data_IF_651736391503
#
_entry.id   IF_651736391503
#
_cell.length_a   1.000
_cell.length_b   1.000
_cell.length_c   1.000
_cell.angle_alpha   90.00
_cell.angle_beta   90.00
_cell.angle_gamma   90.00
#
_symmetry.space_group_name_H-M   'P 1'
#
loop_
_entity.id
_entity.type
_entity.pdbx_description
1 polymer ?
#
# COMPACT_ATOMS: atom_id res chain seq x y z
N UNK A 1 12.61 -13.54 12.11
CA UNK A 1 11.90 -12.11 12.22
C UNK A 1 12.66 -12.23 10.80
N UNK A 2 11.32 -11.84 9.79
CA UNK A 2 11.89 -11.12 8.36
C UNK A 2 11.66 -9.81 8.32
N UNK A 3 12.75 -9.30 7.42
CA UNK A 3 13.20 -7.97 6.91
C UNK A 3 12.09 -7.62 6.64
N UNK A 4 11.69 -6.14 6.81
CA UNK A 4 10.58 -5.22 5.62
C UNK A 4 11.46 -5.61 4.21
N UNK A 5 11.92 -5.70 3.71
CA UNK A 5 12.18 -5.89 2.16
C UNK A 5 11.68 -7.19 1.74
N UNK A 6 12.22 -8.26 2.77
CA UNK A 6 11.64 -9.81 2.24
C UNK A 6 9.98 -9.74 2.89
N UNK A 7 9.32 -9.01 3.55
CA UNK A 7 8.33 -9.26 3.61
C UNK A 7 7.16 -8.65 2.33
N UNK A 8 8.26 -7.57 2.01
CA UNK A 8 7.53 -7.18 0.43
C UNK A 8 7.86 -7.75 -0.53
N UNK A 9 8.95 -8.58 -0.59
CA UNK A 9 8.75 -9.43 -1.61
C UNK A 9 7.97 -10.71 -1.82
N UNK A 10 7.86 -11.22 -0.61
CA UNK A 10 6.87 -12.38 -0.32
C UNK A 10 5.54 -11.85 -0.60
N UNK A 11 5.24 -11.01 -0.01
CA UNK A 11 4.02 -10.62 0.01
C UNK A 11 3.50 -9.59 -1.02
N UNK A 12 4.11 -8.91 -1.87
CA UNK A 12 3.55 -7.90 -3.19
C UNK A 12 2.46 -8.50 -4.14
N UNK A 13 3.38 -10.08 -4.49
CA UNK A 13 2.33 -10.69 -5.67
C UNK A 13 0.85 -11.06 -4.67
N UNK A 14 0.66 -11.34 -3.72
CA UNK A 14 -0.59 -11.81 -2.76
C UNK A 14 -1.42 -10.23 -3.07
N UNK A 15 -1.06 -9.57 -2.77
CA UNK A 15 -0.98 -7.86 -1.95
C UNK A 15 -1.56 -7.48 -3.37
N UNK A 16 -0.90 -7.47 -4.64
CA UNK A 16 -1.39 -6.95 -5.53
C UNK A 16 -2.18 -7.62 -6.61
N UNK A 17 -2.67 -8.78 -6.42
CA UNK A 17 -4.23 -9.39 -6.62
C UNK A 17 -4.97 -8.59 -6.53
N UNK A 18 -5.20 -8.00 -5.14
CA UNK A 18 -6.66 -7.33 -4.93
C UNK A 18 -6.77 -6.26 -5.39
N UNK A 19 -7.77 -6.14 -6.28
CA UNK A 19 -8.14 -4.90 -7.05
C UNK A 19 -7.93 -3.65 -6.33
N UNK A 20 -7.67 -2.40 -6.71
CA UNK A 20 -7.24 -1.35 -6.38
C UNK A 20 -5.61 -0.86 -5.91
N UNK A 21 -4.79 -1.53 -5.51
CA UNK A 21 -4.17 -1.99 -5.08
C UNK A 21 -2.94 -2.10 -5.94
N UNK A 22 -2.18 -0.71 -6.00
CA UNK A 22 -1.21 -0.13 -7.16
C UNK A 22 0.50 -0.64 -7.06
N UNK A 23 0.84 -0.79 -5.50
CA UNK A 23 2.33 -0.71 -4.95
C UNK A 23 2.10 -1.56 -3.54
N UNK A 24 3.30 -1.94 -3.22
CA UNK A 24 3.81 -1.44 -1.85
C UNK A 24 4.82 -1.33 -1.54
N UNK A 25 5.23 -0.14 -0.66
CA UNK A 25 6.63 -0.30 -0.16
C UNK A 25 6.86 -0.10 1.40
N UNK A 26 8.26 0.74 1.57
CA UNK A 26 8.31 0.34 3.12
C UNK A 26 8.54 1.58 3.93
N UNK A 27 7.94 2.39 4.80
CA UNK A 27 8.20 3.54 5.14
C UNK A 27 8.34 3.46 6.82
N UNK A 28 7.74 4.89 7.29
CA UNK A 28 7.65 4.94 8.78
C UNK A 28 6.33 5.22 9.08
N UNK A 29 5.54 4.59 10.10
CA UNK A 29 4.87 5.30 10.77
C UNK A 29 4.75 6.41 11.67
N UNK A 30 3.37 7.37 12.22
CA UNK A 30 3.47 8.09 13.08
C UNK A 30 4.37 8.18 14.09
N UNK A 31 4.78 7.05 14.35
CA UNK A 31 5.65 6.54 15.57
C UNK A 31 7.58 6.53 15.36
N UNK A 32 7.62 6.74 14.10
CA UNK A 32 9.08 6.27 13.81
C UNK A 32 9.31 5.08 13.09
N UNK A 33 7.96 3.88 13.66
CA UNK A 33 8.60 2.42 13.58
C UNK A 33 8.06 1.74 11.60
N UNK A 34 9.49 0.91 11.36
CA UNK A 34 9.03 0.41 10.10
C UNK A 34 8.19 0.07 9.90
N UNK A 35 7.00 0.56 8.52
CA UNK A 35 5.68 0.09 8.13
C UNK A 35 5.80 -0.66 6.78
N UNK A 36 4.87 -1.80 6.77
CA UNK A 36 4.45 -1.59 5.17
C UNK A 36 3.46 -0.97 4.90
N UNK A 37 3.68 -0.29 3.52
CA UNK A 37 2.96 1.11 2.73
C UNK A 37 2.19 0.34 1.72
N UNK A 38 1.31 -0.11 1.60
CA UNK A 38 0.34 -0.01 0.85
C UNK A 38 -0.75 0.50 -0.25
N UNK A 39 0.11 1.07 -1.42
CA UNK A 39 -1.08 2.21 -2.12
C UNK A 39 -1.78 1.55 -2.79
N UNK A 40 -3.00 2.64 -2.35
CA UNK A 40 -4.63 2.20 -3.43
C UNK A 40 -4.32 3.17 -3.78
N UNK A 41 -5.93 2.95 -5.23
CA UNK A 41 -6.32 4.67 -5.67
C UNK A 41 -7.20 4.78 -5.16
N UNK A 42 -7.95 3.80 -4.57
CA UNK A 42 -9.37 4.96 -3.60
C UNK A 42 -8.74 3.76 -2.38
N UNK A 43 -9.06 4.52 -1.26
CA UNK A 43 -9.15 3.69 -0.35
C UNK A 43 -10.98 3.20 0.61
N UNK A 44 -11.15 2.22 0.25
CA UNK A 44 -12.09 1.70 0.56
C UNK A 44 -12.47 0.88 1.54
N UNK A 45 -13.62 0.32 2.16
CA UNK A 45 -13.89 -0.01 3.44
C UNK A 45 -13.35 -1.83 3.42
N UNK A 46 -13.85 -2.32 1.61
CA UNK A 46 -13.04 -3.63 0.92
C UNK A 46 -12.52 -4.21 1.05
N UNK A 47 -11.27 -2.49 0.29
CA UNK A 47 -9.75 -2.82 0.79
C UNK A 47 -9.11 -3.04 1.99
N UNK A 48 -9.52 -2.06 2.74
CA UNK A 48 -9.16 -2.44 4.23
C UNK A 48 -9.73 -3.74 4.89
N UNK A 49 -10.40 -4.03 4.64
CA UNK A 49 -10.88 -5.64 4.99
C UNK A 49 -10.21 -6.81 4.83
N UNK A 50 -9.43 -6.51 3.24
CA UNK A 50 -8.70 -7.60 2.63
C UNK A 50 -7.56 -7.41 2.54
N UNK A 51 -6.83 -6.11 3.45
CA UNK A 51 -5.88 -5.80 3.56
C UNK A 51 -5.55 -6.29 5.20
N UNK A 52 -4.39 -6.92 5.50
CA UNK A 52 -4.55 -7.23 6.75
C UNK A 52 -3.66 -5.80 7.40
N UNK A 53 -3.92 -5.94 8.62
CA UNK A 53 -3.49 -4.97 9.90
C UNK A 53 -1.82 -4.55 10.12
N UNK A 54 -1.26 -5.92 10.15
CA UNK A 54 -0.26 -6.49 11.09
C UNK A 54 0.31 -7.57 9.55
N UNK A 55 1.35 -7.48 9.14
CA UNK A 55 2.50 -8.56 8.33
C UNK A 55 3.23 -9.07 9.17
N UNK A 56 4.07 -10.18 9.67
CA UNK A 56 5.10 -10.06 9.85
C UNK A 56 5.52 -9.66 10.83
N UNK A 57 4.71 -9.16 11.66
CA UNK A 57 4.95 -8.05 12.77
C UNK A 57 5.37 -6.65 12.52
N UNK A 58 4.94 -6.90 11.16
CA UNK A 58 4.94 -4.92 10.67
C UNK A 58 3.66 -4.37 10.74
N UNK A 59 3.24 -3.43 11.18
CA UNK A 59 2.24 -2.53 11.06
C UNK A 59 2.02 -2.11 9.38
N UNK A 60 0.47 -2.01 9.44
CA UNK A 60 0.17 -2.26 7.38
C UNK A 60 -0.68 -0.98 7.68
N UNK A 61 0.28 0.04 6.78
CA UNK A 61 -0.87 1.77 6.23
C UNK A 61 -0.93 1.58 4.99
N UNK A 62 -2.70 1.49 4.76
CA UNK A 62 -2.90 1.86 3.61
C UNK A 62 -2.98 3.36 3.37
N UNK A 63 -2.11 4.06 1.93
CA UNK A 63 -2.20 5.19 1.29
C UNK A 63 -2.80 5.58 0.32
N UNK A 64 -3.68 5.92 0.16
CA UNK A 64 -4.55 6.35 -0.57
C UNK A 64 -3.44 7.23 -1.79
N UNK A 65 -3.47 7.02 -3.18
CA UNK A 65 -2.67 7.65 -4.19
C UNK A 65 -3.79 8.77 -4.81
N UNK A 66 -5.06 8.28 -4.88
CA UNK A 66 -5.60 8.65 -5.65
C UNK A 66 -5.87 8.11 -7.46
N UNK A 67 -7.13 8.64 -8.32
CA UNK A 67 -6.41 8.10 -9.91
C UNK A 67 -5.32 9.17 -10.00
N UNK A 68 -4.41 7.84 -11.02
CA UNK A 68 -3.35 8.36 -11.71
C UNK A 68 -4.19 8.59 -13.32
N UNK A 69 -3.89 9.78 -13.47
CA UNK A 69 -4.45 10.46 -14.84
C UNK A 69 -3.03 10.81 -15.51
N UNK A 70 -3.00 10.77 -17.03
CA UNK A 70 -2.38 11.26 -17.66
C UNK A 70 -2.26 12.73 -17.66
N UNK A 71 -2.07 13.79 -17.61
CA UNK A 71 -2.51 15.23 -17.40
C UNK A 71 -3.30 16.01 -17.25
N UNK A 72 -3.39 16.02 -16.77
CA UNK A 72 -4.41 16.21 -16.19
C UNK A 72 -4.50 17.30 -16.22
N UNK A 73 -4.09 17.02 -16.79
CA UNK A 73 -4.38 17.52 -16.68
C UNK A 73 -4.41 18.61 -16.55
N UNK A 74 -4.52 18.58 -17.68
CA UNK A 74 -4.76 19.63 -17.79
C UNK A 74 -4.76 20.26 -18.07
N UNK A 75 -4.89 20.63 -18.19
CA UNK A 75 -5.10 20.75 -18.79
C UNK A 75 -5.43 21.25 -19.34
N UNK A 76 -5.51 21.23 -19.08
CA UNK A 76 -5.56 21.95 -20.07
C UNK A 76 -5.83 22.18 -20.27
N UNK A 77 -5.91 22.33 -20.49
CA UNK A 77 -5.85 22.85 -20.67
C UNK A 77 -6.01 23.43 -21.08
#
# INVERSE_FOLDING_TARGET
>A
MKTIDEVIKIYSDSLMTIPGVVGLYHGLDDSGRTCLKVMVVQKKPELERRIPEWIEGYPVVIEETGEIKPMQQSNDQ
#
